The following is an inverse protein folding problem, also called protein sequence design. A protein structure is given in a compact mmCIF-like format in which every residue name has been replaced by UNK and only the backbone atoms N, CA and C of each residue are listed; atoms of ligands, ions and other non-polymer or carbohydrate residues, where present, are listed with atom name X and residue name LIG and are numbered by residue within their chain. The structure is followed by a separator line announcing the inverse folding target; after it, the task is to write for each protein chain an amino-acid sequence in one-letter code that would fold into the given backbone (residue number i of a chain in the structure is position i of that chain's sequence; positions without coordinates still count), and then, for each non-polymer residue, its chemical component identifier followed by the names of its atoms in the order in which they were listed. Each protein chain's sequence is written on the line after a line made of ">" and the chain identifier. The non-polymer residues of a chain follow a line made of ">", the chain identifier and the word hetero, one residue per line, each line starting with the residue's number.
data_IF_826427204874
#
_entry.id   IF_826427204874
#
_cell.length_a   1.000
_cell.length_b   1.000
_cell.length_c   1.000
_cell.angle_alpha   90.00
_cell.angle_beta   90.00
_cell.angle_gamma   90.00
#
_symmetry.space_group_name_H-M   'P 1'
#
loop_
_entity.id
_entity.type
_entity.pdbx_description
1 polymer ?
#
# COMPACT_ATOMS: atom_id res chain seq x y z
N UNK A 1 44.73 -51.29 45.05
CA UNK A 1 45.25 -50.70 44.62
C UNK A 1 43.74 -49.29 44.22
N UNK A 2 44.23 -48.04 44.85
CA UNK A 2 43.10 -47.04 45.16
C UNK A 2 43.46 -45.73 44.44
N UNK A 3 42.22 -45.86 43.72
CA UNK A 3 42.14 -44.60 42.87
C UNK A 3 41.96 -43.48 43.59
N UNK A 4 42.72 -42.39 44.27
CA UNK A 4 42.09 -41.03 44.49
C UNK A 4 41.19 -40.26 43.65
N UNK A 5 39.76 -39.81 43.59
CA UNK A 5 39.65 -39.17 42.74
C UNK A 5 39.99 -37.59 43.57
N UNK A 6 40.39 -37.01 42.21
CA UNK A 6 40.77 -35.51 41.89
C UNK A 6 39.38 -35.03 42.61
N UNK A 7 39.27 -34.53 43.62
CA UNK A 7 38.41 -33.26 44.11
C UNK A 7 38.62 -32.20 42.95
N UNK A 8 37.42 -31.92 42.85
CA UNK A 8 37.79 -30.69 41.27
C UNK A 8 36.97 -29.62 42.41
N UNK A 9 37.80 -28.66 42.44
CA UNK A 9 37.88 -27.57 43.37
C UNK A 9 36.74 -26.94 42.38
N UNK A 10 35.07 -26.80 43.01
CA UNK A 10 34.24 -26.17 42.87
C UNK A 10 34.51 -24.61 43.42
N UNK A 11 34.80 -23.59 42.35
CA UNK A 11 34.69 -22.25 42.63
C UNK A 11 33.16 -21.59 42.94
N UNK A 12 32.80 -21.29 44.18
CA UNK A 12 31.35 -20.82 44.84
C UNK A 12 31.31 -19.71 43.56
N UNK A 13 30.44 -19.54 43.09
CA UNK A 13 29.59 -17.79 42.65
C UNK A 13 29.23 -17.16 43.81
N UNK A 14 29.85 -15.95 44.30
CA UNK A 14 29.59 -14.91 44.96
C UNK A 14 28.22 -14.03 44.63
N UNK A 15 27.29 -13.76 45.08
CA UNK A 15 25.66 -13.15 45.18
C UNK A 15 26.57 -11.68 44.22
N UNK A 16 27.61 -10.95 45.04
CA UNK A 16 27.73 -10.01 44.57
C UNK A 16 28.53 -9.96 42.91
N UNK A 17 29.13 -10.79 42.95
CA UNK A 17 29.48 -11.19 41.19
C UNK A 17 28.84 -11.39 40.86
N UNK A 18 27.46 -11.92 40.87
CA UNK A 18 25.72 -11.77 39.97
C UNK A 18 25.81 -11.12 39.81
N UNK A 19 25.38 -9.71 41.01
CA UNK A 19 24.53 -8.64 40.79
C UNK A 19 25.19 -7.94 39.88
N UNK A 20 26.58 -7.36 40.25
CA UNK A 20 27.49 -6.96 38.99
C UNK A 20 27.64 -6.83 37.86
N UNK A 21 27.33 -8.26 37.40
CA UNK A 21 27.09 -8.64 36.11
C UNK A 21 25.46 -8.59 35.41
N UNK A 22 25.30 -8.74 35.96
CA UNK A 22 23.34 -8.33 35.58
C UNK A 22 22.79 -6.97 35.64
N UNK A 23 23.74 -6.03 36.89
CA UNK A 23 23.52 -4.75 36.03
C UNK A 23 24.44 -4.45 35.15
N UNK A 24 25.28 -4.85 34.81
CA UNK A 24 25.89 -4.31 33.53
C UNK A 24 25.26 -4.62 32.16
N UNK A 25 25.16 -5.91 32.41
CA UNK A 25 24.28 -6.52 31.45
C UNK A 25 22.55 -5.55 31.01
N UNK A 26 21.94 -5.42 32.17
CA UNK A 26 21.23 -4.41 32.38
C UNK A 26 21.19 -2.93 31.97
N UNK A 27 22.35 -2.53 31.69
CA UNK A 27 22.43 -0.99 31.42
C UNK A 27 22.76 -1.48 29.75
N UNK A 28 23.77 -1.73 29.41
CA UNK A 28 24.04 -2.20 28.01
C UNK A 28 22.65 -3.02 27.47
N UNK A 29 21.71 -2.76 27.79
CA UNK A 29 20.34 -3.39 26.98
C UNK A 29 19.48 -2.65 26.75
N UNK A 30 19.22 -1.76 28.03
CA UNK A 30 18.86 -0.57 28.34
C UNK A 30 18.67 1.08 27.14
N UNK A 31 20.59 0.69 27.14
CA UNK A 31 20.97 1.66 25.85
C UNK A 31 20.82 0.56 24.14
N UNK A 32 20.84 -0.62 24.21
CA UNK A 32 20.55 -1.07 22.85
C UNK A 32 18.68 -1.40 22.23
N UNK A 33 18.12 -1.14 22.91
CA UNK A 33 17.00 -1.51 23.43
C UNK A 33 16.29 -0.22 22.03
N UNK A 34 16.02 1.19 22.51
CA UNK A 34 16.01 1.93 21.60
C UNK A 34 16.59 2.21 20.31
N UNK A 35 17.45 1.78 20.76
CA UNK A 35 18.49 2.26 18.86
C UNK A 35 18.30 1.09 18.37
N UNK A 36 17.93 -0.23 18.62
CA UNK A 36 17.47 -1.16 17.43
C UNK A 36 16.21 -1.02 17.26
N UNK A 37 15.38 -0.12 17.77
CA UNK A 37 14.12 0.05 16.97
C UNK A 37 13.90 1.27 16.06
N UNK A 38 14.86 1.99 16.51
CA UNK A 38 15.37 3.58 15.60
C UNK A 38 15.96 2.96 13.61
N UNK A 39 16.76 1.47 14.17
CA UNK A 39 17.39 1.03 13.03
C UNK A 39 16.44 0.77 11.97
N UNK A 40 15.69 -0.14 13.02
CA UNK A 40 14.57 -0.99 12.22
C UNK A 40 13.32 -0.16 11.48
N UNK A 41 13.28 0.92 12.18
CA UNK A 41 12.06 1.56 11.63
C UNK A 41 12.70 2.62 10.76
N UNK A 42 14.04 3.14 10.63
CA UNK A 42 14.88 3.29 9.56
C UNK A 42 14.92 2.33 8.42
N UNK A 43 15.36 1.25 8.73
CA UNK A 43 15.43 0.18 7.36
C UNK A 43 13.88 0.19 6.93
N UNK A 44 12.91 0.10 7.35
CA UNK A 44 11.62 0.33 6.58
C UNK A 44 11.18 1.08 6.30
N UNK A 45 11.65 2.47 6.55
CA UNK A 45 11.38 3.48 5.60
C UNK A 45 12.37 3.56 4.17
N UNK A 46 13.29 3.02 3.70
CA UNK A 46 13.87 2.81 3.05
C UNK A 46 13.87 1.68 2.33
N UNK A 47 13.03 0.54 2.36
CA UNK A 47 12.08 -0.13 1.78
C UNK A 47 11.04 0.39 1.41
N UNK A 48 10.35 0.89 2.14
CA UNK A 48 8.86 1.76 1.44
C UNK A 48 9.18 2.82 0.21
N UNK A 49 10.92 3.63 0.18
CA UNK A 49 11.10 4.39 -0.79
C UNK A 49 11.98 3.69 -1.58
N UNK A 50 12.13 2.32 -1.50
CA UNK A 50 12.34 1.48 -2.92
C UNK A 50 11.63 0.60 -3.58
N UNK A 51 10.30 0.84 -2.98
CA UNK A 51 9.03 -0.07 -3.51
C UNK A 51 8.39 1.13 -4.58
N UNK A 52 8.52 2.95 -4.21
CA UNK A 52 8.76 3.50 -4.99
C UNK A 52 9.03 3.90 -6.31
N UNK A 53 10.06 3.68 -6.30
CA UNK A 53 11.47 3.57 -7.25
C UNK A 53 11.17 2.45 -7.65
N UNK A 54 10.86 1.23 -7.24
CA UNK A 54 10.44 0.01 -8.30
C UNK A 54 9.49 0.31 -9.11
N UNK A 55 7.89 0.58 -8.53
CA UNK A 55 7.30 1.45 -9.01
C UNK A 55 7.35 2.29 -10.63
N UNK A 56 8.19 3.05 -10.21
CA UNK A 56 8.74 4.61 -11.34
C UNK A 56 9.51 3.82 -12.53
N UNK A 57 9.90 2.62 -11.98
CA UNK A 57 10.74 1.95 -12.99
C UNK A 57 9.39 1.26 -13.78
N UNK A 58 8.84 0.45 -13.17
CA UNK A 58 8.04 0.11 -13.85
C UNK A 58 7.02 0.45 -14.94
N UNK A 59 6.64 1.83 -14.51
CA UNK A 59 6.05 2.67 -15.12
C UNK A 59 6.68 3.36 -16.72
N UNK A 60 8.29 3.08 -16.38
CA UNK A 60 9.30 3.71 -17.63
C UNK A 60 9.07 2.26 -18.45
N UNK A 61 8.82 0.84 -17.51
CA UNK A 61 9.26 -0.17 -18.79
C UNK A 61 7.69 -0.49 -19.48
N UNK A 62 6.81 -0.13 -18.98
CA UNK A 62 5.80 -0.15 -19.92
C UNK A 62 5.13 0.89 -20.81
N UNK A 63 5.57 2.14 -20.60
CA UNK A 63 5.74 3.34 -21.29
C UNK A 63 7.21 3.22 -22.35
N UNK A 64 8.16 2.39 -22.05
CA UNK A 64 8.65 1.89 -23.28
C UNK A 64 8.14 0.62 -23.86
N UNK A 65 7.35 -0.09 -23.86
CA UNK A 65 6.72 -1.34 -24.44
C UNK A 65 5.82 -0.63 -25.12
N UNK A 66 4.99 0.11 -24.76
CA UNK A 66 3.72 0.80 -24.72
C UNK A 66 3.16 1.77 -25.92
N UNK A 67 4.66 2.90 -25.39
CA UNK A 67 4.40 4.08 -25.82
C UNK A 67 3.56 5.16 -25.13
N UNK A 68 2.97 4.70 -24.33
CA UNK A 68 2.47 5.36 -23.00
C UNK A 68 1.91 5.17 -22.16
N UNK A 69 1.96 6.01 -20.69
CA UNK A 69 2.04 5.53 -19.25
C UNK A 69 -0.11 4.96 -19.83
N UNK A 70 -0.06 3.78 -18.65
CA UNK A 70 -1.26 3.26 -18.61
C UNK A 70 -2.20 4.02 -17.41
N UNK A 71 -3.72 4.19 -18.08
CA UNK A 71 -4.48 4.65 -17.37
C UNK A 71 -4.71 4.09 -16.12
N UNK A 72 -5.43 5.01 -14.80
CA UNK A 72 -5.63 5.01 -13.76
C UNK A 72 -6.58 3.53 -13.45
N UNK A 73 -7.33 3.23 -13.96
CA UNK A 73 -8.51 2.21 -14.29
C UNK A 73 -8.91 2.93 -15.55
N UNK A 74 -9.69 1.53 -15.80
CA UNK A 74 -10.61 1.34 -16.97
C UNK A 74 -12.09 1.47 -16.68
N UNK A 75 -13.11 2.40 -17.51
CA UNK A 75 -14.62 1.82 -16.96
C UNK A 75 -14.58 1.08 -17.95
N UNK A 76 -16.21 -0.16 -17.44
CA UNK A 76 -16.44 -1.18 -18.90
C UNK A 76 -17.58 -0.75 -19.18
N UNK A 77 -17.36 -0.93 -20.72
CA UNK A 77 -18.78 -0.19 -21.92
C UNK A 77 -19.74 -0.96 -21.01
N UNK A 78 -21.12 -0.02 -21.11
CA UNK A 78 -22.56 -1.12 -20.48
C UNK A 78 -22.93 -0.72 -18.85
N UNK A 79 -22.17 -1.09 -18.21
CA UNK A 79 -22.00 -0.59 -16.71
C UNK A 79 -21.73 0.92 -16.16
N UNK A 80 -22.60 1.20 -14.68
CA UNK A 80 -22.50 1.74 -13.86
C UNK A 80 -20.92 1.97 -13.37
N UNK A 81 -20.70 2.80 -12.89
CA UNK A 81 -18.61 2.94 -12.97
C UNK A 81 -18.42 2.02 -11.87
N UNK A 82 -18.39 0.80 -12.79
CA UNK A 82 -17.52 -0.04 -11.73
C UNK A 82 -16.73 -0.43 -12.41
N UNK A 83 -14.98 -0.06 -11.35
CA UNK A 83 -14.03 -0.13 -11.32
C UNK A 83 -13.50 -1.50 -12.17
N UNK A 84 -13.22 -1.23 -13.28
CA UNK A 84 -11.58 -2.24 -14.02
C UNK A 84 -10.92 -2.31 -13.21
N UNK A 85 -10.01 -3.14 -13.39
CA UNK A 85 -8.67 -3.09 -13.04
C UNK A 85 -7.65 -1.61 -12.90
N UNK A 86 -6.97 -1.62 -11.96
CA UNK A 86 -6.34 -0.52 -11.62
C UNK A 86 -4.39 -0.39 -12.08
N UNK A 87 -4.44 0.74 -12.32
CA UNK A 87 -3.03 0.75 -12.70
C UNK A 87 -1.57 -0.14 -11.69
N UNK A 88 -2.05 -0.40 -10.68
CA UNK A 88 -1.32 -1.47 -10.16
C UNK A 88 -1.02 -2.96 -10.80
N UNK A 89 -2.47 -3.27 -10.96
CA UNK A 89 -2.52 -4.43 -12.09
C UNK A 89 -1.75 -4.68 -13.56
N UNK A 90 -1.81 -3.77 -13.93
CA UNK A 90 -1.12 -3.29 -14.86
C UNK A 90 0.23 -3.52 -15.46
N UNK A 91 0.66 -2.80 -13.75
CA UNK A 91 2.48 -2.92 -13.74
C UNK A 91 2.95 -4.20 -13.39
N UNK A 92 1.72 -5.45 -12.46
CA UNK A 92 2.20 -6.35 -12.48
C UNK A 92 3.33 -7.07 -12.93
N UNK A 93 3.21 -7.28 -14.67
CA UNK A 93 4.16 -7.72 -15.08
C UNK A 93 5.49 -6.96 -15.46
N UNK A 94 6.05 -6.41 -15.09
CA UNK A 94 7.07 -5.22 -15.00
C UNK A 94 7.28 -5.50 -13.37
N UNK A 95 6.98 -5.76 -12.87
CA UNK A 95 7.05 -6.00 -10.82
C UNK A 95 7.36 -7.63 -10.76
N UNK A 96 7.89 -7.73 -11.46
CA UNK A 96 8.26 -9.79 -11.08
C UNK A 96 7.05 -10.56 -10.38
N UNK A 97 6.21 -10.09 -10.86
CA UNK A 97 4.74 -10.72 -10.78
C UNK A 97 3.58 -10.84 -12.32
N UNK A 98 4.18 -11.19 -13.12
CA UNK A 98 3.41 -11.93 -14.14
C UNK A 98 2.73 -12.78 -13.85
N UNK A 99 2.98 -13.95 -13.11
CA UNK A 99 2.28 -14.66 -12.86
C UNK A 99 0.36 -14.74 -12.25
N UNK A 100 0.74 -13.64 -11.75
CA UNK A 100 -0.79 -12.87 -11.23
C UNK A 100 -0.99 -11.96 -12.26
N UNK A 101 -0.63 -11.33 -13.15
CA UNK A 101 -0.83 -10.66 -14.25
C UNK A 101 -1.50 -11.77 -15.08
N UNK A 102 -0.93 -12.58 -15.74
CA UNK A 102 -1.68 -13.96 -16.17
C UNK A 102 -2.76 -14.50 -15.85
N UNK A 103 -3.43 -14.51 -14.48
CA UNK A 103 -4.63 -14.28 -14.48
C UNK A 103 -5.93 -13.55 -14.23
N UNK A 104 -5.53 -12.27 -14.50
CA UNK A 104 -6.64 -11.22 -14.46
C UNK A 104 -6.74 -11.28 -15.66
N UNK A 105 -8.72 -11.13 -15.54
CA UNK A 105 -8.81 -10.75 -17.17
C UNK A 105 -9.20 -8.92 -17.32
N UNK A 106 -8.76 -8.36 -17.94
CA UNK A 106 -8.89 -7.23 -17.75
C UNK A 106 -10.18 -6.78 -18.65
N UNK A 107 -10.72 -7.63 -19.04
CA UNK A 107 -12.07 -7.52 -19.80
C UNK A 107 -13.28 -7.51 -19.03
N UNK A 108 -13.10 -7.87 -17.56
CA UNK A 108 -14.17 -8.22 -16.95
C UNK A 108 -13.66 -7.44 -15.01
N UNK A 109 -14.92 -6.86 -14.46
CA UNK A 109 -14.99 -6.24 -13.57
C UNK A 109 -13.76 -6.75 -12.46
N UNK A 110 -13.06 -6.40 -11.69
CA UNK A 110 -11.92 -7.12 -10.39
C UNK A 110 -13.05 -7.91 -9.14
N UNK A 111 -14.30 -7.22 -8.97
CA UNK A 111 -14.52 -8.38 -8.24
C UNK A 111 -15.40 -9.51 -8.83
N UNK A 112 -16.16 -10.09 -10.10
CA UNK A 112 -16.13 -10.84 -10.69
C UNK A 112 -14.70 -12.03 -10.33
N UNK A 113 -13.68 -11.19 -10.43
CA UNK A 113 -12.73 -12.45 -10.28
C UNK A 113 -11.85 -12.63 -8.90
N UNK A 114 -12.62 -12.52 -7.85
CA UNK A 114 -12.86 -12.49 -6.51
C UNK A 114 -12.15 -13.98 -6.33
N UNK A 115 -13.16 -14.15 -6.68
CA UNK A 115 -13.27 -16.47 -6.33
C UNK A 115 -11.83 -16.73 -7.17
N UNK A 116 -11.30 -16.12 -8.34
CA UNK A 116 -9.80 -16.40 -8.92
C UNK A 116 -8.85 -16.21 -7.89
N UNK A 117 -8.87 -15.80 -6.79
CA UNK A 117 -7.95 -14.79 -6.43
C UNK A 117 -6.76 -13.97 -6.49
N UNK A 118 -7.14 -13.54 -7.80
CA UNK A 118 -6.06 -12.55 -8.37
C UNK A 118 -6.16 -10.63 -7.63
N UNK A 119 -7.21 -10.46 -7.11
CA UNK A 119 -7.35 -9.30 -5.93
C UNK A 119 -6.67 -9.43 -4.62
N UNK A 120 -7.00 -10.49 -4.57
CA UNK A 120 -6.46 -11.06 -2.71
C UNK A 120 -4.80 -11.33 -2.50
N UNK A 121 -3.91 -11.36 -3.65
CA UNK A 121 -3.14 -11.45 -4.15
C UNK A 121 -1.83 -10.85 -3.51
N UNK A 122 -0.90 -11.09 -2.43
CA UNK A 122 0.36 -10.44 -1.99
C UNK A 122 1.22 -9.87 -2.82
N UNK A 123 1.12 -8.74 -3.20
CA UNK A 123 2.67 -8.09 -4.07
C UNK A 123 3.36 -7.43 -3.08
N UNK A 124 4.22 -7.85 -2.53
CA UNK A 124 5.30 -7.40 -1.38
C UNK A 124 5.52 -6.08 -1.80
N UNK A 125 5.85 -5.59 -2.86
CA UNK A 125 6.29 -4.14 -3.57
C UNK A 125 4.93 -3.24 -3.62
N UNK A 126 3.49 -3.79 -3.16
CA UNK A 126 2.48 -2.74 -2.86
C UNK A 126 2.11 -2.94 -1.37
N UNK A 127 2.99 -3.10 -0.50
CA UNK A 127 2.78 -3.08 0.46
C UNK A 127 3.95 -2.51 1.70
N UNK A 128 3.71 -0.82 2.59
CA UNK A 128 4.94 -0.50 2.99
C UNK A 128 5.28 -1.45 4.32
N UNK A 129 6.04 -1.88 4.37
CA UNK A 129 6.14 -2.46 5.81
C UNK A 129 6.04 -1.31 6.80
N UNK A 130 5.95 0.39 7.16
CA UNK A 130 5.70 0.64 7.98
C UNK A 130 4.57 1.35 8.36
N UNK A 131 3.47 0.71 7.25
CA UNK A 131 1.97 0.92 7.23
C UNK A 131 1.05 -0.65 7.78
N UNK A 132 0.90 -0.23 9.19
CA UNK A 132 0.35 -1.13 9.88
C UNK A 132 -1.05 -1.97 9.26
N UNK A 133 -1.98 -1.12 8.81
CA UNK A 133 -2.73 -1.52 8.31
C UNK A 133 -3.09 -2.46 6.44
N UNK A 134 -1.41 -2.41 6.22
CA UNK A 134 -1.73 -3.19 5.19
C UNK A 134 -1.68 -4.32 5.34
N UNK A 135 -1.97 -5.14 4.09
CA UNK A 135 -2.98 -6.46 4.61
C UNK A 135 -4.18 -7.29 3.51
N UNK A 136 -4.10 -8.45 3.60
CA UNK A 136 -5.30 -9.35 3.28
C UNK A 136 -6.76 -8.58 4.07
N UNK A 137 -7.29 -8.26 3.39
CA UNK A 137 -9.25 -7.61 3.35
C UNK A 137 -10.17 -8.97 3.46
N UNK A 138 -10.75 -9.17 4.47
CA UNK A 138 -11.57 -10.58 3.95
C UNK A 138 -13.07 -9.64 3.89
N UNK A 139 -13.91 -10.40 2.96
CA UNK A 139 -15.72 -10.32 3.26
C UNK A 139 -16.34 -11.28 3.23
N UNK A 140 -17.60 -11.30 4.33
CA UNK A 140 -18.02 -12.40 4.34
C UNK A 140 -16.95 -13.74 5.32
N UNK A 141 -16.12 -13.71 6.14
CA UNK A 141 -14.99 -14.39 5.77
C UNK A 141 -14.07 -15.00 5.00
N UNK A 142 -14.14 -14.85 3.79
CA UNK A 142 -13.35 -15.25 2.73
C UNK A 142 -12.09 -13.98 2.30
N UNK A 143 -11.39 -14.26 1.83
CA UNK A 143 -10.41 -13.36 1.08
C UNK A 143 -10.96 -12.44 0.01
N UNK A 144 -10.62 -11.37 0.02
CA UNK A 144 -10.99 -10.20 -0.49
C UNK A 144 -10.38 -9.72 -1.87
N UNK A 145 -9.57 -8.79 -1.04
CA UNK A 145 -8.33 -7.71 -1.65
C UNK A 145 -7.42 -7.86 -0.60
N UNK A 146 -6.26 -8.13 -1.26
CA UNK A 146 -5.05 -7.18 -0.70
C UNK A 146 -4.88 -5.59 -0.84
N UNK A 147 -4.86 -5.16 0.19
CA UNK A 147 -4.52 -3.68 0.23
C UNK A 147 -2.99 -2.77 -0.44
N UNK A 148 -3.05 -1.72 -0.58
CA UNK A 148 -1.75 -1.06 -1.12
C UNK A 148 -1.86 -0.33 -0.46
N UNK A 149 -0.38 0.16 -0.36
CA UNK A 149 0.42 1.54 0.44
C UNK A 149 0.99 2.60 -0.06
N UNK A 150 0.64 2.69 -1.51
CA UNK A 150 0.49 3.25 -2.61
C UNK A 150 -0.44 3.74 -3.18
N UNK A 151 -0.63 5.36 -3.69
CA UNK A 151 -1.42 5.91 -4.57
C UNK A 151 -0.96 6.30 -5.61
N UNK A 152 -1.46 6.45 -6.78
CA UNK A 152 -1.02 7.08 -8.32
C UNK A 152 -1.55 8.42 -8.49
N UNK A 153 -0.83 9.41 -9.10
CA UNK A 153 -1.75 10.82 -8.68
C UNK A 153 -2.51 10.73 -10.26
N UNK A 154 -3.77 10.95 -10.03
CA UNK A 154 -5.20 10.91 -10.73
C UNK A 154 -5.71 12.44 -10.12
N UNK A 155 -5.33 13.46 -9.78
CA UNK A 155 -4.73 14.62 -9.76
C UNK A 155 -5.34 15.14 -8.62
N UNK A 156 -6.15 16.46 -8.32
CA UNK A 156 -6.15 16.97 -7.54
C UNK A 156 -7.94 17.17 -7.18
N UNK A 157 -8.88 17.43 -7.60
CA UNK A 157 -10.11 17.91 -7.51
C UNK A 157 -11.15 17.43 -8.54
N UNK A 158 -11.77 16.57 -8.09
CA UNK A 158 -12.65 15.80 -9.18
C UNK A 158 -12.15 14.81 -10.64
N UNK A 159 -11.51 14.02 -10.23
CA UNK A 159 -10.50 13.36 -10.78
C UNK A 159 -11.52 12.59 -12.45
N UNK A 160 -12.79 11.85 -12.26
CA UNK A 160 -13.73 11.66 -13.02
C UNK A 160 -15.25 12.25 -13.13
N UNK A 161 -15.79 12.30 -14.43
CA UNK A 161 -17.42 12.39 -14.33
C UNK A 161 -17.73 11.61 -15.27
N UNK A 162 -18.39 10.65 -14.78
CA UNK A 162 -19.12 9.23 -15.31
C UNK A 162 -19.86 9.95 -16.52
N UNK A 163 -20.40 11.38 -16.08
CA UNK A 163 -21.48 11.87 -17.10
C UNK A 163 -20.87 12.34 -18.44
N UNK A 164 -20.17 13.42 -18.22
CA UNK A 164 -19.56 13.86 -19.42
C UNK A 164 -18.50 13.21 -19.77
N UNK A 165 -17.54 12.50 -18.97
CA UNK A 165 -16.77 11.59 -19.40
C UNK A 165 -14.79 12.44 -19.44
N UNK A 166 -15.30 13.53 -18.27
CA UNK A 166 -14.14 14.35 -18.14
C UNK A 166 -13.27 13.77 -17.15
N UNK A 167 -11.64 14.22 -17.24
CA UNK A 167 -10.81 13.41 -16.44
C UNK A 167 -10.36 14.65 -15.88
N UNK A 168 -9.86 14.59 -14.55
CA UNK A 168 -9.19 15.56 -13.71
C UNK A 168 -7.73 15.77 -14.48
N UNK A 169 -6.65 16.71 -13.93
CA UNK A 169 -6.20 17.06 -13.97
C UNK A 169 -4.69 16.04 -13.81
N UNK A 170 -4.50 15.17 -13.43
CA UNK A 170 -3.64 13.87 -12.77
C UNK A 170 -2.66 13.51 -13.72
N UNK A 171 -1.42 13.02 -13.51
CA UNK A 171 -0.87 12.37 -14.66
C UNK A 171 -1.64 10.90 -14.70
N UNK A 172 -2.21 10.39 -14.32
CA UNK A 172 -3.12 9.21 -14.97
C UNK A 172 -4.66 9.67 -14.93
N UNK A 173 -4.83 9.18 -16.01
CA UNK A 173 -6.61 9.45 -16.21
C UNK A 173 -6.90 8.30 -16.18
N UNK A 174 -9.07 8.20 -16.16
CA UNK A 174 -9.82 7.28 -15.85
C UNK A 174 -9.81 6.96 -17.63
N UNK A 175 -9.95 5.59 -18.03
CA UNK A 175 -9.97 5.50 -19.60
C UNK A 175 -9.30 5.91 -20.54
N UNK A 176 -8.03 6.58 -19.70
CA UNK A 176 -7.40 7.33 -21.10
C UNK A 176 -6.78 6.93 -21.03
N UNK A 177 -5.00 6.64 -22.13
CA UNK A 177 -3.34 6.49 -21.50
C UNK A 177 -3.05 7.77 -21.69
N UNK A 178 -1.70 8.02 -21.24
CA UNK A 178 -1.17 9.06 -21.43
C UNK A 178 0.18 9.52 -22.17
N UNK A 179 0.29 10.44 -22.91
CA UNK A 179 1.53 9.88 -23.93
C UNK A 179 2.74 11.11 -23.07
N UNK A 180 3.98 10.77 -23.11
CA UNK A 180 5.07 11.88 -22.47
C UNK A 180 4.68 13.30 -22.90
N UNK A 181 4.37 13.55 -24.36
CA UNK A 181 3.63 14.56 -24.73
C UNK A 181 2.87 15.69 -23.79
N UNK A 182 2.20 14.90 -22.79
CA UNK A 182 1.23 15.43 -22.32
C UNK A 182 1.98 16.09 -20.97
N UNK A 183 3.33 15.40 -20.46
CA UNK A 183 3.47 16.01 -19.23
C UNK A 183 4.82 17.39 -19.64
N UNK A 184 4.10 18.52 -20.10
CA UNK A 184 4.63 19.65 -20.60
C UNK A 184 5.90 20.01 -19.83
N UNK A 185 5.56 20.21 -18.40
CA UNK A 185 6.42 20.47 -17.79
C UNK A 185 8.02 19.52 -17.13
N UNK A 186 7.65 18.05 -17.84
CA UNK A 186 8.49 17.63 -17.82
C UNK A 186 8.68 16.24 -16.80
N UNK A 187 8.63 14.82 -16.79
CA UNK A 187 8.47 13.51 -16.13
C UNK A 187 9.01 13.92 -14.14
N UNK A 188 10.19 15.09 -14.24
CA UNK A 188 11.23 14.89 -13.27
C UNK A 188 10.05 15.78 -12.84
N UNK A 189 9.61 16.81 -12.48
CA UNK A 189 8.65 17.79 -12.37
C UNK A 189 7.22 17.49 -11.88
N UNK A 190 6.91 15.70 -12.52
CA UNK A 190 5.50 15.76 -12.31
C UNK A 190 5.45 14.58 -11.17
N UNK A 191 4.53 14.78 -10.29
CA UNK A 191 4.17 13.60 -9.32
C UNK A 191 3.31 12.73 -9.87
N UNK A 192 4.51 11.68 -9.38
CA UNK A 192 3.67 10.02 -10.29
C UNK A 192 2.99 9.53 -9.73
N UNK A 193 3.35 8.99 -8.12
CA UNK A 193 3.22 8.36 -7.17
C UNK A 193 3.39 8.91 -5.75
N UNK A 194 2.96 8.13 -4.60
CA UNK A 194 3.28 8.86 -3.60
C UNK A 194 2.51 7.61 -2.63
N UNK A 195 3.60 7.49 -1.25
CA UNK A 195 3.04 6.68 -0.17
C UNK A 195 1.76 7.27 0.83
N UNK A 196 0.59 6.30 0.82
CA UNK A 196 -0.29 6.38 1.52
C UNK A 196 -0.69 5.63 2.27
N UNK A 197 -1.25 5.87 3.18
CA UNK A 197 -2.12 4.51 4.34
C UNK A 197 -2.89 3.68 3.35
N UNK A 198 -2.78 2.09 3.82
CA UNK A 198 -3.80 1.81 3.04
C UNK A 198 -5.37 1.32 3.52
N UNK A 199 -5.06 1.92 4.90
CA UNK A 199 -6.83 2.66 5.04
C UNK A 199 -6.91 3.82 5.75
N UNK A 200 -8.36 4.81 5.27
CA UNK A 200 -8.51 6.30 5.81
C UNK A 200 -9.80 5.67 6.38
N UNK A 201 -10.30 6.36 6.81
CA UNK A 201 -11.73 6.42 7.59
C UNK A 201 -12.22 7.48 6.41
N UNK A 202 -13.51 6.78 6.11
CA UNK A 202 -14.11 7.89 4.94
C UNK A 202 -16.03 7.72 5.01
N UNK A 203 -16.43 8.53 4.17
CA UNK A 203 -17.75 8.50 4.44
C UNK A 203 -18.62 8.10 3.04
N UNK A 204 -19.07 7.01 2.87
CA UNK A 204 -19.65 6.07 1.62
C UNK A 204 -20.88 6.98 1.59
N UNK A 205 -21.36 6.43 -0.02
CA UNK A 205 -22.70 6.90 -0.55
C UNK A 205 -23.04 8.32 0.05
N UNK A 206 -22.08 9.50 0.24
CA UNK A 206 -23.00 10.51 0.20
C UNK A 206 -23.11 11.17 -0.42
N UNK A 207 -24.42 11.66 -0.41
CA UNK A 207 -25.59 12.47 -1.25
C UNK A 207 -25.35 13.84 -2.29
N UNK A 208 -23.63 14.18 -2.02
CA UNK A 208 -23.62 15.88 -2.57
C UNK A 208 -22.04 15.12 -3.22
N UNK A 209 -22.37 15.55 -4.69
CA UNK A 209 -20.86 16.11 -5.36
C UNK A 209 -21.08 17.37 -5.46
N UNK A 210 -20.34 18.36 -4.75
CA UNK A 210 -20.01 19.71 -5.47
C UNK A 210 -19.16 19.56 -6.45
N UNK A 211 -18.89 20.31 -7.65
CA UNK A 211 -18.32 20.41 -8.31
C UNK A 211 -16.77 20.94 -8.27
N UNK A 212 -16.91 22.45 -7.07
CA UNK A 212 -16.16 22.88 -6.13
C UNK A 212 -15.40 22.29 -4.96
N UNK A 213 -13.98 22.35 -4.90
CA UNK A 213 -13.18 21.58 -3.67
C UNK A 213 -13.52 22.26 -2.73
N UNK A 214 -14.15 21.53 -1.71
CA UNK A 214 -14.35 21.79 0.16
C UNK A 214 -13.09 22.64 0.33
N UNK A 215 -13.06 23.88 0.93
CA UNK A 215 -12.20 24.18 1.24
C UNK A 215 -11.95 24.38 2.86
N UNK A 216 -12.76 23.33 3.52
CA UNK A 216 -12.92 23.14 5.35
C UNK A 216 -13.49 21.69 5.26
N UNK A 217 -13.17 21.16 6.45
CA UNK A 217 -13.40 20.13 7.28
C UNK A 217 -15.38 19.98 7.57
N UNK A 218 -16.00 21.59 7.48
CA UNK A 218 -16.77 21.32 8.27
C UNK A 218 -17.99 21.29 6.78
N UNK A 219 -17.62 21.73 5.74
CA UNK A 219 -17.95 21.71 4.10
C UNK A 219 -18.68 19.76 4.17
N UNK A 220 -18.34 19.51 4.82
CA UNK A 220 -19.22 17.78 5.24
C UNK A 220 -19.83 17.56 6.24
N UNK A 221 -20.53 18.30 6.71
CA UNK A 221 -21.41 18.66 8.15
C UNK A 221 -22.71 18.54 7.57
N UNK A 222 -23.83 17.62 7.26
CA UNK A 222 -24.95 17.26 6.84
C UNK A 222 -25.18 16.52 5.90
N UNK A 223 -23.44 15.44 5.78
CA UNK A 223 -23.44 14.55 4.56
C UNK A 223 -24.20 13.50 4.71
N UNK A 224 -25.52 13.20 4.44
CA UNK A 224 -26.33 11.34 4.76
C UNK A 224 -25.14 10.82 4.38
N UNK A 225 -24.03 9.93 4.83
CA UNK A 225 -23.67 8.78 4.44
C UNK A 225 -23.22 7.72 5.17
N UNK A 226 -23.02 6.87 5.19
CA UNK A 226 -22.13 5.77 6.45
C UNK A 226 -20.68 5.73 6.27
N UNK A 227 -20.22 6.61 7.55
CA UNK A 227 -18.99 6.67 8.09
C UNK A 227 -18.43 5.31 8.53
N UNK A 228 -17.61 5.20 7.34
CA UNK A 228 -16.18 3.95 8.04
C UNK A 228 -15.15 3.98 8.61
N UNK A 229 -15.68 3.71 9.86
CA UNK A 229 -14.73 3.59 11.05
C UNK A 229 -13.70 2.46 11.17
N UNK A 230 -12.30 2.43 10.59
CA UNK A 230 -11.21 1.84 11.44
C UNK A 230 -10.97 0.60 10.20
N UNK A 231 -9.88 -0.25 10.40
CA UNK A 231 -9.61 -1.53 9.15
C UNK A 231 -10.28 -2.63 9.85
N UNK A 232 -11.53 -2.49 9.54
CA UNK A 232 -12.45 -3.80 10.28
C UNK A 232 -12.18 -5.13 9.63
N UNK A 233 -10.92 -5.95 9.46
CA UNK A 233 -10.47 -6.59 8.72
C UNK A 233 -11.67 -7.66 7.94
N UNK A 234 -12.79 -7.44 8.98
CA UNK A 234 -14.24 -8.51 8.40
C UNK A 234 -15.23 -8.27 7.43
N UNK A 235 -15.19 -6.82 7.89
CA UNK A 235 -16.29 -6.11 7.03
C UNK A 235 -15.44 -5.14 6.14
N UNK A 236 -15.80 -5.38 4.72
CA UNK A 236 -14.94 -4.55 3.75
C UNK A 236 -15.16 -3.00 3.60
N UNK A 237 -14.59 -2.41 4.10
CA UNK A 237 -14.35 -1.00 4.47
C UNK A 237 -13.48 -0.62 3.81
N UNK A 238 -12.29 -1.11 3.52
CA UNK A 238 -11.22 -0.03 2.94
C UNK A 238 -11.11 0.16 1.78
N UNK A 239 -11.75 1.13 1.12
CA UNK A 239 -11.07 1.51 -0.27
C UNK A 239 -9.64 2.21 -0.08
N UNK A 240 -8.24 1.71 -1.11
CA UNK A 240 -7.10 1.80 -1.00
C UNK A 240 -7.54 3.36 -2.22
N UNK A 241 -7.65 4.62 -1.86
CA UNK A 241 -7.34 5.17 -2.92
C UNK A 241 -6.24 5.31 -4.17
#
# INVERSE_FOLDING_TARGET
>A
MNRRLREKDRKAFTLVELLVVISIIGVLVSMLLPAVQTVREAARRTECANHLRQKGLALHNFESAMQYFPSSFDTLPDEEVRGSWSIHAKLLQYLEAGNVFDRIDFGTDWHDQVAAGAPSYAVPTYSCPSDANAGLRFRDGEPYVHSTSYGFNMGTWFIFDPVSQQCGDGAFLVSKNSKIARFTDGLSNTLCASENKSFTSYIRNASHINEEMPTDADAFEGINGQLKLGPALTDNTGHTV
#
